data_IF_441484269325
#
_entry.id   IF_441484269325
#
_cell.length_a   1.000
_cell.length_b   1.000
_cell.length_c   1.000
_cell.angle_alpha   90.00
_cell.angle_beta   90.00
_cell.angle_gamma   90.00
#
_symmetry.space_group_name_H-M   'P 1'
#
loop_
_entity.id
_entity.type
_entity.pdbx_description
1 polymer ?
#
# COMPACT_ATOMS: atom_id res chain seq x y z
N UNK A 1 -12.39 -13.67 16.62
CA UNK A 1 -10.77 -13.61 16.61
C UNK A 1 -10.78 -15.19 16.35
N UNK A 2 -9.41 -14.99 15.46
CA UNK A 2 -9.29 -15.72 14.34
C UNK A 2 -8.05 -16.74 15.40
N UNK A 3 -7.84 -18.05 15.31
CA UNK A 3 -6.83 -18.64 15.82
C UNK A 3 -5.28 -18.07 16.21
N UNK A 4 -4.57 -17.71 15.24
CA UNK A 4 -3.24 -16.52 14.64
C UNK A 4 -3.23 -15.19 15.81
N UNK A 5 -4.84 -14.47 15.59
CA UNK A 5 -4.66 -13.77 16.70
C UNK A 5 -4.69 -13.79 17.58
N UNK A 6 -5.35 -14.69 18.59
CA UNK A 6 -5.34 -15.37 19.67
C UNK A 6 -4.10 -15.57 19.98
N UNK A 7 -3.09 -16.29 19.42
CA UNK A 7 -1.95 -17.05 20.06
C UNK A 7 -0.87 -15.45 19.73
N UNK A 8 -1.21 -14.85 18.31
CA UNK A 8 0.09 -13.62 18.62
C UNK A 8 -0.41 -12.49 19.84
N UNK A 9 -2.04 -12.64 20.13
CA UNK A 9 -2.37 -11.72 21.41
C UNK A 9 -1.70 -12.27 22.68
N UNK A 10 -1.84 -13.77 22.72
CA UNK A 10 -0.48 -14.44 24.06
C UNK A 10 0.52 -14.13 24.61
N UNK A 11 1.08 -14.08 23.00
CA UNK A 11 2.33 -14.17 22.52
C UNK A 11 3.06 -12.87 22.79
N UNK A 12 2.31 -11.99 22.86
CA UNK A 12 2.35 -10.68 22.91
C UNK A 12 3.21 -10.14 21.05
N UNK A 13 3.08 -10.85 20.00
CA UNK A 13 3.55 -10.61 19.36
C UNK A 13 2.51 -10.07 17.86
N UNK A 14 3.12 -8.92 17.46
CA UNK A 14 2.65 -7.83 16.89
C UNK A 14 3.33 -7.65 15.02
N UNK A 15 2.67 -7.49 14.02
CA UNK A 15 2.55 -7.58 12.85
C UNK A 15 4.31 -6.57 13.07
N UNK A 16 4.92 -7.17 11.96
CA UNK A 16 6.14 -6.32 11.68
C UNK A 16 7.43 -7.04 12.55
N UNK A 17 7.15 -7.79 13.77
CA UNK A 17 8.33 -8.33 14.85
C UNK A 17 9.08 -9.37 14.08
N UNK A 18 10.21 -9.29 14.59
CA UNK A 18 10.91 -9.90 14.22
C UNK A 18 11.49 -11.39 15.00
N UNK A 19 10.79 -12.39 14.47
CA UNK A 19 10.69 -13.79 15.56
C UNK A 19 11.68 -14.92 14.98
N UNK A 20 12.30 -15.47 16.01
CA UNK A 20 12.64 -16.69 16.02
C UNK A 20 10.97 -17.76 16.08
N UNK A 21 11.13 -19.09 15.06
CA UNK A 21 9.61 -19.76 15.27
C UNK A 21 10.90 -20.69 14.97
N UNK A 22 10.50 -22.06 16.54
CA UNK A 22 10.67 -23.40 16.50
C UNK A 22 9.97 -24.34 16.24
N UNK A 23 9.53 -24.99 15.27
CA UNK A 23 8.28 -25.79 14.56
C UNK A 23 8.97 -27.11 14.61
N UNK A 24 7.68 -27.78 15.62
CA UNK A 24 7.66 -29.76 15.41
C UNK A 24 7.04 -30.44 14.37
N UNK A 25 7.77 -30.53 13.23
CA UNK A 25 7.44 -31.26 11.92
C UNK A 25 7.89 -32.63 11.81
N UNK A 26 6.51 -33.50 11.73
CA UNK A 26 7.49 -34.78 11.66
C UNK A 26 8.45 -35.22 12.78
N UNK A 27 8.55 -34.97 13.78
CA UNK A 27 9.54 -35.22 15.10
C UNK A 27 10.43 -34.28 14.68
N UNK A 28 10.44 -33.46 13.99
CA UNK A 28 12.20 -32.74 13.19
C UNK A 28 11.93 -31.94 14.01
N UNK A 29 12.72 -31.12 14.56
CA UNK A 29 12.63 -29.23 15.51
C UNK A 29 13.31 -28.43 13.76
N UNK A 30 12.38 -27.13 13.02
CA UNK A 30 12.38 -26.69 12.26
C UNK A 30 12.60 -25.42 13.07
N UNK A 31 14.09 -24.64 12.88
CA UNK A 31 13.46 -23.41 13.06
C UNK A 31 13.60 -22.69 11.93
N UNK A 32 12.68 -21.39 11.93
CA UNK A 32 12.18 -20.44 11.39
C UNK A 32 12.56 -18.59 11.98
N UNK A 33 13.37 -17.72 11.05
CA UNK A 33 13.76 -16.76 11.74
C UNK A 33 13.30 -15.77 10.38
N UNK A 34 12.26 -14.60 11.09
CA UNK A 34 12.13 -13.78 10.04
C UNK A 34 10.88 -12.02 10.65
N UNK A 35 10.18 -11.46 9.78
CA UNK A 35 9.33 -10.58 9.77
C UNK A 35 8.13 -11.47 10.24
N UNK A 36 7.10 -11.06 11.42
CA UNK A 36 5.93 -11.94 11.13
C UNK A 36 5.24 -11.01 10.67
N UNK A 37 3.94 -11.57 9.07
CA UNK A 37 3.25 -10.93 8.53
C UNK A 37 2.02 -10.75 8.65
N UNK A 38 1.38 -10.42 8.11
CA UNK A 38 -0.02 -10.40 8.40
C UNK A 38 -1.10 -11.84 7.96
N UNK A 39 -1.53 -12.06 8.29
CA UNK A 39 -2.92 -13.38 8.28
C UNK A 39 -3.32 -12.84 6.95
N UNK A 40 -3.06 -13.66 6.24
CA UNK A 40 -3.95 -13.99 5.22
C UNK A 40 -5.91 -13.39 5.55
N UNK A 41 -6.28 -13.06 4.52
CA UNK A 41 -7.52 -12.33 4.84
C UNK A 41 -8.64 -13.31 4.59
N UNK A 42 -8.32 -14.32 3.54
CA UNK A 42 -9.36 -15.39 3.23
C UNK A 42 -8.67 -16.88 4.12
N UNK A 43 -8.18 -16.82 4.81
CA UNK A 43 -6.89 -17.90 5.53
C UNK A 43 -7.87 -18.01 7.02
N UNK A 44 -8.67 -19.69 7.50
CA UNK A 44 -9.12 -20.00 8.87
C UNK A 44 -8.50 -19.13 10.02
N UNK A 45 -7.09 -18.97 9.30
CA UNK A 45 -6.25 -18.30 10.66
C UNK A 45 -5.32 -19.84 11.71
N UNK A 46 -5.22 -20.43 10.47
CA UNK A 46 -4.29 -21.83 11.62
C UNK A 46 -3.02 -21.65 11.67
N UNK A 47 -2.35 -20.90 10.73
CA UNK A 47 -1.22 -20.22 10.47
C UNK A 47 -0.82 -18.85 10.57
N UNK A 48 0.63 -18.91 11.47
CA UNK A 48 1.21 -18.30 11.50
C UNK A 48 2.33 -17.39 10.29
N UNK A 49 2.00 -16.55 9.89
CA UNK A 49 3.13 -16.01 8.39
C UNK A 49 4.69 -15.33 8.57
N UNK A 50 5.60 -15.93 8.56
CA UNK A 50 6.58 -15.13 8.54
C UNK A 50 7.46 -14.98 7.60
N UNK A 51 7.84 -14.07 6.99
CA UNK A 51 8.61 -13.42 6.27
C UNK A 51 10.53 -13.49 6.04
N UNK A 52 10.51 -14.59 5.73
CA UNK A 52 12.40 -14.87 5.98
C UNK A 52 13.22 -14.40 5.66
N UNK A 53 14.38 -14.08 5.93
CA UNK A 53 15.15 -12.75 5.22
C UNK A 53 15.87 -12.96 3.95
N UNK A 54 15.55 -14.39 3.45
CA UNK A 54 15.65 -14.50 1.40
C UNK A 54 14.56 -13.87 0.93
N UNK A 55 13.80 -13.32 1.86
CA UNK A 55 12.01 -13.09 1.18
C UNK A 55 10.80 -13.49 1.02
N UNK A 56 11.24 -14.97 1.44
CA UNK A 56 9.86 -15.98 0.84
C UNK A 56 9.27 -15.47 2.47
N UNK A 57 7.72 -15.87 2.13
CA UNK A 57 6.90 -16.06 2.88
C UNK A 57 6.52 -17.52 3.49
N UNK A 58 6.43 -17.62 4.71
CA UNK A 58 6.74 -19.18 5.33
C UNK A 58 5.24 -18.99 6.42
N UNK A 59 4.13 -20.06 6.13
CA UNK A 59 3.10 -20.41 6.69
C UNK A 59 3.14 -21.48 7.73
N UNK A 60 3.62 -21.41 8.86
CA UNK A 60 3.52 -22.46 10.10
C UNK A 60 2.35 -22.66 10.92
N UNK A 61 2.00 -23.66 11.18
CA UNK A 61 0.77 -24.29 11.66
C UNK A 61 1.36 -23.80 13.37
N UNK A 62 -0.02 -23.19 14.19
CA UNK A 62 0.39 -23.00 15.12
C UNK A 62 0.73 -23.98 15.95
N UNK A 63 -0.40 -24.86 15.69
CA UNK A 63 -0.24 -26.67 16.78
C UNK A 63 1.10 -27.22 16.91
N UNK A 64 1.73 -26.70 15.87
CA UNK A 64 2.78 -27.56 15.68
C UNK A 64 3.84 -26.13 15.74
N UNK A 65 3.79 -24.92 16.41
CA UNK A 65 5.14 -24.35 17.55
C UNK A 65 5.00 -24.25 18.54
N UNK A 66 6.34 -25.02 18.85
CA UNK A 66 6.63 -25.59 20.12
C UNK A 66 7.43 -24.18 21.11
N UNK A 67 8.34 -23.46 20.53
CA UNK A 67 8.50 -21.58 21.14
C UNK A 67 8.40 -20.79 20.33
N UNK A 68 7.91 -19.70 20.67
CA UNK A 68 8.50 -18.50 19.49
C UNK A 68 9.06 -17.48 20.98
N UNK A 69 9.52 -16.64 19.95
CA UNK A 69 10.71 -16.10 20.43
C UNK A 69 11.22 -14.69 19.91
N UNK A 70 10.56 -13.01 20.34
CA UNK A 70 10.73 -11.82 19.93
C UNK A 70 11.97 -11.39 19.43
N UNK A 71 13.13 -11.52 18.69
CA UNK A 71 14.43 -10.36 18.69
C UNK A 71 14.78 -9.26 18.51
N UNK A 72 13.47 -8.99 17.70
CA UNK A 72 13.70 -7.43 17.62
C UNK A 72 12.12 -7.33 17.51
N UNK A 73 11.28 -6.00 18.10
CA UNK A 73 10.31 -5.05 18.28
C UNK A 73 9.94 -4.49 16.56
N UNK A 74 8.85 -4.13 16.01
CA UNK A 74 8.65 -3.79 15.06
C UNK A 74 8.93 -2.36 15.05
N UNK A 75 9.60 -1.70 14.42
CA UNK A 75 10.01 -0.11 14.45
C UNK A 75 8.75 0.60 14.08
N UNK A 76 8.29 1.77 14.78
CA UNK A 76 7.59 2.65 14.26
C UNK A 76 8.14 3.18 12.56
N UNK A 77 6.61 2.67 11.91
CA UNK A 77 7.16 3.23 10.76
C UNK A 77 7.94 4.38 10.61
N UNK A 78 8.81 4.79 9.79
CA UNK A 78 8.85 6.37 9.57
C UNK A 78 7.92 7.06 8.87
N UNK A 79 7.25 8.00 9.29
CA UNK A 79 6.22 8.74 8.38
C UNK A 79 7.01 9.41 7.59
N UNK A 80 7.47 9.30 6.42
CA UNK A 80 8.28 10.06 5.51
C UNK A 80 7.09 11.12 5.30
N UNK A 81 7.10 12.09 5.67
CA UNK A 81 6.01 13.55 4.88
C UNK A 81 6.84 13.66 4.04
N UNK A 82 6.09 13.40 2.34
CA UNK A 82 6.43 13.88 0.90
C UNK A 82 6.18 15.23 1.00
N UNK A 83 6.99 16.56 0.64
CA UNK A 83 6.17 17.66 0.42
C UNK A 83 5.34 17.57 -1.18
N UNK A 84 3.99 18.23 -0.74
CA UNK A 84 2.96 17.56 -1.78
C UNK A 84 3.04 18.38 -2.83
N UNK A 85 3.61 19.36 -2.95
CA UNK A 85 3.97 20.06 -3.94
C UNK A 85 5.92 20.83 -4.31
N UNK A 86 6.01 20.40 -5.64
CA UNK A 86 7.26 20.87 -6.33
C UNK A 86 7.30 22.19 -6.91
N UNK A 87 8.32 22.84 -6.79
CA UNK A 87 8.38 23.76 -7.48
C UNK A 87 8.04 24.00 -8.88
N UNK A 88 7.06 25.16 -9.12
CA UNK A 88 6.56 25.28 -10.32
C UNK A 88 7.95 25.99 -11.50
N UNK A 89 8.05 25.69 -12.69
CA UNK A 89 9.22 25.67 -13.54
C UNK A 89 8.39 26.91 -14.37
N UNK A 90 8.85 28.07 -14.77
CA UNK A 90 8.40 28.92 -15.79
C UNK A 90 7.84 28.37 -17.10
N UNK A 91 6.85 28.66 -18.20
CA UNK A 91 6.88 28.16 -19.33
C UNK A 91 6.57 26.47 -19.48
N UNK A 92 6.39 25.79 -18.37
CA UNK A 92 5.19 24.75 -18.49
C UNK A 92 4.00 24.62 -18.00
N UNK A 93 2.66 23.91 -18.45
CA UNK A 93 1.49 24.25 -18.44
C UNK A 93 1.62 23.34 -17.11
N UNK A 94 0.32 23.71 -16.26
CA UNK A 94 -0.11 23.37 -15.11
C UNK A 94 -0.78 22.57 -15.30
N UNK A 95 -0.59 21.02 -14.67
CA UNK A 95 -1.31 19.63 -14.90
C UNK A 95 -1.95 19.36 -13.55
N UNK A 96 -3.05 19.03 -13.37
CA UNK A 96 -3.38 18.65 -11.86
C UNK A 96 -3.31 16.98 -12.06
N UNK A 97 -3.25 15.92 -11.26
CA UNK A 97 -3.36 14.88 -11.39
C UNK A 97 -4.19 14.26 -10.31
N UNK A 98 -5.76 13.73 -10.86
CA UNK A 98 -6.55 13.47 -9.59
C UNK A 98 -6.44 12.11 -9.37
N UNK A 99 -5.94 11.55 -8.05
CA UNK A 99 -6.47 10.20 -7.84
C UNK A 99 -7.61 9.60 -7.62
N UNK A 100 -8.03 8.83 -7.91
CA UNK A 100 -9.55 8.25 -7.57
C UNK A 100 -9.45 6.70 -7.63
N UNK A 101 -7.86 6.06 -7.66
CA UNK A 101 -7.86 5.01 -6.77
C UNK A 101 -7.02 4.13 -8.01
N UNK A 102 -6.68 2.63 -8.55
CA UNK A 102 -5.71 2.27 -8.98
C UNK A 102 -4.68 2.12 -9.10
N UNK A 103 -3.60 1.17 -9.39
CA UNK A 103 -2.29 1.03 -8.88
C UNK A 103 -1.47 2.09 -9.41
N UNK A 104 -2.04 3.08 -10.50
CA UNK A 104 -0.92 4.16 -10.77
C UNK A 104 -0.40 4.76 -9.35
N UNK A 105 -1.49 4.78 -8.64
CA UNK A 105 -1.28 5.73 -7.46
C UNK A 105 -0.62 4.75 -6.00
N UNK A 106 0.20 3.18 -6.57
CA UNK A 106 0.50 2.76 -5.58
C UNK A 106 1.91 2.27 -5.42
N UNK A 107 2.75 2.05 -4.73
CA UNK A 107 3.87 2.07 -4.19
C UNK A 107 3.96 0.65 -3.61
N UNK A 108 4.84 0.02 -3.77
CA UNK A 108 5.58 -1.23 -2.72
C UNK A 108 6.37 -0.86 -2.28
N UNK A 109 6.54 -1.61 -1.06
CA UNK A 109 7.51 -1.81 0.19
C UNK A 109 7.68 -3.42 0.16
N UNK A 110 9.34 -3.42 -0.51
CA UNK A 110 9.70 -4.68 -0.86
C UNK A 110 9.88 -5.49 0.93
N UNK A 111 10.16 -4.75 1.71
CA UNK A 111 10.45 -5.32 2.84
C UNK A 111 9.53 -5.96 3.78
N UNK A 112 8.07 -5.43 3.54
CA UNK A 112 7.19 -6.11 4.15
C UNK A 112 5.80 -6.84 2.86
N UNK A 113 6.34 -6.34 1.64
CA UNK A 113 5.47 -6.79 0.22
C UNK A 113 4.14 -6.09 0.93
N UNK A 114 4.25 -5.26 1.18
CA UNK A 114 2.73 -4.28 1.07
C UNK A 114 2.78 -3.41 0.00
N UNK A 115 1.55 -3.27 -0.44
CA UNK A 115 1.13 -1.79 -1.61
C UNK A 115 0.35 -0.91 -0.92
N UNK A 116 1.10 0.49 -0.92
CA UNK A 116 0.68 1.52 -0.26
C UNK A 116 0.13 2.42 -1.42
N UNK A 117 -0.42 3.32 -1.40
CA UNK A 117 -1.05 4.64 -2.08
C UNK A 117 0.49 5.15 -1.80
N UNK A 118 0.83 5.34 -3.07
CA UNK A 118 1.77 6.91 -3.49
C UNK A 118 1.26 7.78 -4.42
N UNK A 119 0.85 9.06 -3.85
CA UNK A 119 0.30 10.32 -4.57
C UNK A 119 0.53 11.25 -3.87
N UNK A 120 1.59 11.59 -3.76
CA UNK A 120 2.43 12.83 -3.27
C UNK A 120 3.14 13.30 -4.83
N UNK A 121 3.78 14.52 -4.82
CA UNK A 121 4.51 15.21 -5.87
C UNK A 121 6.05 14.55 -5.96
N UNK A 122 6.37 14.31 -4.85
CA UNK A 122 7.63 14.17 -4.29
C UNK A 122 7.92 12.63 -4.84
N UNK A 123 6.47 11.75 -4.83
CA UNK A 123 6.60 10.09 -4.80
C UNK A 123 6.55 10.32 -6.37
N UNK A 124 5.92 10.91 -6.85
CA UNK A 124 5.63 10.60 -8.65
C UNK A 124 7.25 11.34 -9.18
N UNK A 125 7.30 11.91 -8.61
CA UNK A 125 8.69 12.57 -9.09
C UNK A 125 9.75 11.60 -8.85
N UNK A 126 9.87 10.87 -8.25
CA UNK A 126 10.87 10.05 -7.93
C UNK A 126 10.26 8.55 -8.86
N UNK A 127 9.18 8.34 -8.92
CA UNK A 127 8.75 7.05 -9.24
C UNK A 127 8.66 7.43 -11.04
N UNK A 128 8.40 8.68 -11.61
CA UNK A 128 8.84 8.97 -12.80
C UNK A 128 8.82 10.18 -13.16
N UNK A 129 10.37 10.88 -12.50
CA UNK A 129 10.97 12.14 -13.29
C UNK A 129 10.62 13.04 -14.21
N UNK A 130 10.00 12.17 -15.74
CA UNK A 130 9.71 12.55 -16.50
C UNK A 130 8.55 13.93 -17.16
N UNK A 131 7.29 13.45 -16.08
CA UNK A 131 6.38 13.86 -16.68
C UNK A 131 6.62 15.34 -16.00
N UNK A 132 7.56 15.98 -15.02
CA UNK A 132 8.23 17.10 -14.49
C UNK A 132 8.68 17.64 -15.16
N UNK A 133 9.36 17.86 -16.40
CA UNK A 133 10.01 17.96 -17.70
C UNK A 133 8.84 18.33 -18.94
N UNK A 134 7.74 17.62 -18.97
CA UNK A 134 6.41 18.17 -19.60
C UNK A 134 5.62 19.59 -19.11
N UNK A 135 5.00 18.99 -17.55
CA UNK A 135 4.02 19.84 -16.96
C UNK A 135 4.44 19.90 -15.17
N UNK A 136 3.84 21.33 -14.95
CA UNK A 136 3.95 21.41 -13.44
C UNK A 136 2.88 20.31 -13.08
N UNK A 137 3.38 19.26 -12.32
CA UNK A 137 2.27 18.21 -11.68
C UNK A 137 1.77 18.95 -10.54
N UNK A 138 0.87 19.34 -10.19
CA UNK A 138 -0.21 19.25 -8.81
C UNK A 138 -0.96 17.84 -8.59
N UNK A 139 -0.47 16.75 -7.89
CA UNK A 139 -1.42 15.53 -7.56
C UNK A 139 -2.25 15.79 -6.47
N UNK A 140 -3.48 15.63 -6.32
CA UNK A 140 -4.57 15.41 -5.49
C UNK A 140 -5.23 13.83 -5.81
N UNK A 141 -5.26 13.32 -4.04
CA UNK A 141 -5.93 12.25 -4.10
C UNK A 141 -7.29 12.44 -3.68
N UNK A 142 -8.40 11.97 -4.73
CA UNK A 142 -9.68 12.35 -4.42
C UNK A 142 -10.48 10.97 -3.67
N UNK A 143 -10.49 9.72 -4.23
CA UNK A 143 -10.90 8.69 -3.32
C UNK A 143 -9.39 7.61 -3.46
N UNK A 144 -9.45 6.93 -2.62
CA UNK A 144 -8.65 5.43 -3.19
C UNK A 144 -9.65 4.20 -3.09
N UNK A 145 -10.06 4.04 -3.93
CA UNK A 145 -11.32 3.15 -4.39
C UNK A 145 -10.99 2.22 -5.57
N UNK A 146 -11.55 0.87 -5.20
CA UNK A 146 -11.38 -0.26 -6.50
C UNK A 146 -12.16 0.67 -7.65
N UNK A 147 -12.29 0.22 -8.98
CA UNK A 147 -12.63 0.43 -10.06
C UNK A 147 -13.99 -0.54 -10.13
N UNK A 148 -14.32 -1.45 -9.25
CA UNK A 148 -15.22 -2.30 -9.12
C UNK A 148 -16.45 -1.76 -8.57
N UNK A 149 -16.28 -0.67 -7.58
CA UNK A 149 -16.80 -0.09 -6.13
C UNK A 149 -16.98 1.12 -7.01
N UNK A 150 -16.34 1.53 -7.90
CA UNK A 150 -17.18 3.05 -8.39
C UNK A 150 -18.61 3.14 -8.94
N UNK A 151 -19.28 4.00 -8.63
CA UNK A 151 -20.42 4.61 -8.91
C UNK A 151 -20.84 5.94 -9.07
N UNK A 152 -22.33 6.58 -9.54
CA UNK A 152 -22.55 7.47 -10.08
C UNK A 152 -22.06 8.39 -9.40
N UNK A 153 -22.46 8.51 -7.90
CA UNK A 153 -22.33 9.41 -6.87
C UNK A 153 -20.64 10.00 -6.84
N UNK A 154 -19.63 9.31 -7.47
CA UNK A 154 -18.22 9.32 -7.48
C UNK A 154 -17.80 10.14 -8.64
N UNK A 155 -18.56 9.81 -10.01
CA UNK A 155 -18.37 10.48 -11.07
C UNK A 155 -19.28 11.77 -10.77
N UNK A 156 -20.11 12.38 -10.30
CA UNK A 156 -20.24 13.75 -9.75
C UNK A 156 -19.36 14.52 -9.26
N UNK A 157 -18.64 13.68 -8.24
CA UNK A 157 -17.96 14.36 -7.67
C UNK A 157 -16.58 14.48 -8.34
N UNK A 158 -15.81 13.46 -9.05
CA UNK A 158 -14.82 13.50 -10.04
C UNK A 158 -15.25 15.14 -11.13
N UNK A 159 -16.40 15.04 -11.61
CA UNK A 159 -16.35 16.19 -12.30
C UNK A 159 -16.86 17.36 -11.90
N UNK A 160 -17.09 17.45 -10.28
CA UNK A 160 -16.83 19.00 -9.77
C UNK A 160 -15.42 18.95 -9.50
N UNK A 161 -14.88 18.40 -9.22
CA UNK A 161 -13.11 18.52 -9.25
C UNK A 161 -12.13 18.72 -10.21
N UNK A 162 -12.71 18.00 -11.27
CA UNK A 162 -12.11 18.54 -12.66
C UNK A 162 -12.53 20.32 -12.96
N UNK A 163 -14.12 20.30 -12.67
CA UNK A 163 -14.07 21.38 -13.05
C UNK A 163 -13.66 22.80 -12.16
N UNK A 164 -13.26 22.00 -10.82
CA UNK A 164 -12.58 23.11 -9.41
C UNK A 164 -10.82 23.39 -9.88
N UNK A 165 -10.12 22.27 -10.23
CA UNK A 165 -8.85 22.51 -10.70
C UNK A 165 -8.86 23.34 -12.33
N UNK A 166 -9.35 22.80 -13.18
CA UNK A 166 -9.45 24.07 -14.78
C UNK A 166 -9.98 25.13 -14.29
N UNK A 167 -11.22 25.67 -13.53
CA UNK A 167 -11.37 27.22 -13.08
C UNK A 167 -10.27 27.75 -12.17
N UNK A 168 -9.84 26.92 -12.05
CA UNK A 168 -8.17 27.81 -11.39
C UNK A 168 -7.52 27.79 -11.97
N UNK A 169 -7.23 27.68 -13.10
CA UNK A 169 -6.65 27.96 -14.19
C UNK A 169 -5.27 26.55 -14.36
N UNK A 170 -5.93 25.78 -13.95
CA UNK A 170 -5.24 24.67 -14.42
C UNK A 170 -4.93 24.54 -15.62
N UNK A 171 -3.98 23.52 -16.59
CA UNK A 171 -3.92 23.78 -17.92
C UNK A 171 -4.58 22.77 -18.68
N UNK A 172 -4.66 21.74 -18.00
CA UNK A 172 -5.15 20.27 -18.15
C UNK A 172 -5.78 19.32 -16.53
N UNK A 173 -6.43 18.26 -16.81
CA UNK A 173 -6.44 17.56 -15.16
C UNK A 173 -6.58 15.99 -16.35
N UNK A 174 -5.71 15.36 -15.35
CA UNK A 174 -5.23 13.87 -15.61
C UNK A 174 -6.01 13.27 -14.33
N UNK A 175 -6.77 12.10 -14.61
CA UNK A 175 -7.39 10.93 -13.82
C UNK A 175 -6.80 10.18 -13.80
N UNK A 176 -6.45 9.76 -12.69
CA UNK A 176 -5.65 8.38 -12.27
C UNK A 176 -7.32 7.72 -12.07
N UNK A 177 -7.48 6.77 -12.38
CA UNK A 177 -8.27 5.81 -12.58
C UNK A 177 -8.10 4.24 -12.68
N UNK A 178 -8.91 3.33 -11.90
CA UNK A 178 -8.83 1.91 -12.64
C UNK A 178 -9.68 1.59 -13.21
N UNK A 179 -9.21 0.65 -13.68
CA UNK A 179 -9.70 0.18 -15.48
C UNK A 179 -11.05 -0.45 -15.72
N UNK A 180 -11.68 -1.26 -14.94
CA UNK A 180 -12.85 -2.11 -15.02
C UNK A 180 -14.24 -0.91 -15.50
N UNK A 181 -14.08 0.60 -14.39
CA UNK A 181 -15.43 1.19 -14.85
C UNK A 181 -14.48 2.22 -15.40
N UNK A 182 -13.47 2.74 -16.39
CA UNK A 182 -12.74 3.69 -16.56
C UNK A 182 -14.03 4.45 -17.87
N UNK A 183 -14.21 3.32 -18.69
CA UNK A 183 -15.14 3.48 -19.70
C UNK A 183 -16.04 4.25 -19.34
N UNK A 184 -17.27 3.54 -18.31
CA UNK A 184 -18.11 4.53 -17.41
C UNK A 184 -17.98 5.36 -17.47
N UNK A 185 -17.18 5.52 -16.63
CA UNK A 185 -16.80 7.01 -16.00
C UNK A 185 -16.79 8.03 -16.82
N UNK A 186 -15.70 7.83 -17.99
CA UNK A 186 -15.54 8.65 -19.06
C UNK A 186 -16.57 8.99 -19.74
N UNK A 187 -17.63 7.98 -20.21
CA UNK A 187 -18.74 8.57 -20.81
C UNK A 187 -19.79 9.56 -20.42
#
# INVERSE_FOLDING_TARGET
MRKVELFMKEKGIEIGDYVEVVEKENGIRVIHRGLVMPPYELSKGETLTVKLDNGYNVGILIDQIVEVRILEKAKPREEVSFREVLPKKPGLPNVTIIGTGGTIASKIDYKTGAVHAAFTAEELAKAVPEIFEIANITPRLLFNIMSEDMKPEYWKKMAHEVAKALNSGEDGVIIGHGTDTMGYSAA
#
